data_IF_445168479871
#
_entry.id   IF_445168479871
#
_cell.length_a   1.000
_cell.length_b   1.000
_cell.length_c   1.000
_cell.angle_alpha   90.00
_cell.angle_beta   90.00
_cell.angle_gamma   90.00
#
_symmetry.space_group_name_H-M   'P 1'
#
loop_
_entity.id
_entity.type
_entity.pdbx_description
1 polymer ?
#
# COMPACT_ATOMS: atom_id res chain seq x y z
N UNK A 1 3.89 0.25 55.49
CA UNK A 1 3.39 0.58 54.79
C UNK A 1 3.42 -0.36 53.35
N UNK A 2 2.48 -1.23 53.66
CA UNK A 2 2.57 -2.08 52.06
C UNK A 2 1.78 -1.57 51.20
N UNK A 3 2.37 -0.60 50.18
CA UNK A 3 1.75 -0.24 49.04
C UNK A 3 1.62 -1.00 47.88
N UNK A 4 -0.12 -1.11 47.59
CA UNK A 4 -0.35 -2.47 46.50
C UNK A 4 -0.20 -2.23 45.82
N UNK A 5 1.00 -2.78 44.98
CA UNK A 5 1.20 -2.88 43.42
C UNK A 5 0.20 -2.79 42.12
N UNK A 6 0.30 -1.43 41.95
CA UNK A 6 -0.19 -1.37 40.93
C UNK A 6 -0.11 -2.08 39.62
N UNK A 7 -1.37 -3.01 39.53
CA UNK A 7 -1.50 -4.13 38.35
C UNK A 7 -1.34 -3.03 37.03
N UNK A 8 -1.31 -3.60 35.93
CA UNK A 8 -0.88 -2.85 34.76
C UNK A 8 -2.82 -2.88 34.50
N UNK A 9 -3.49 -1.72 33.94
CA UNK A 9 -5.01 -2.35 33.25
C UNK A 9 -4.75 -2.94 32.24
N UNK A 10 -4.57 -4.53 32.31
CA UNK A 10 -4.69 -5.49 31.83
C UNK A 10 -5.87 -5.06 30.34
N UNK A 11 -5.95 -4.36 29.82
CA UNK A 11 -6.69 -4.39 28.38
C UNK A 11 -5.90 -5.07 27.50
N UNK A 12 -6.29 -6.71 27.09
CA UNK A 12 -5.87 -6.75 26.06
C UNK A 12 -5.26 -5.89 24.56
N UNK A 13 -3.49 -5.77 24.52
CA UNK A 13 -3.30 -5.21 23.68
C UNK A 13 -3.31 -5.42 22.16
N UNK A 14 -4.18 -6.39 22.12
CA UNK A 14 -4.61 -7.41 20.51
C UNK A 14 -5.89 -8.28 20.88
N UNK A 15 -6.61 -8.25 19.78
CA UNK A 15 -8.20 -9.21 20.05
C UNK A 15 -7.67 -10.23 18.91
N UNK A 16 -7.59 -11.76 19.54
CA UNK A 16 -8.00 -12.66 18.86
C UNK A 16 -9.22 -13.79 19.32
N UNK A 17 -9.84 -13.99 17.87
CA UNK A 17 -11.11 -14.99 18.04
C UNK A 17 -10.75 -15.79 16.62
N UNK A 18 -11.49 -16.87 17.40
CA UNK A 18 -11.10 -18.42 16.48
C UNK A 18 -10.03 -19.08 16.33
N UNK A 19 -9.44 -19.27 15.31
CA UNK A 19 -8.07 -20.57 15.25
C UNK A 19 -7.41 -19.67 14.88
N UNK A 20 -6.35 -19.25 15.78
CA UNK A 20 -5.28 -18.49 15.24
C UNK A 20 -4.24 -18.75 15.95
N UNK A 21 -3.12 -19.19 15.08
CA UNK A 21 -1.54 -19.65 15.64
C UNK A 21 -0.54 -18.30 15.10
N UNK A 22 -0.08 -18.10 16.29
CA UNK A 22 0.77 -17.00 16.72
C UNK A 22 2.52 -17.52 16.71
N UNK A 23 3.33 -17.35 15.68
CA UNK A 23 4.74 -17.44 16.39
C UNK A 23 5.37 -16.96 17.70
N UNK A 24 6.17 -17.59 18.20
CA UNK A 24 6.15 -16.47 19.97
C UNK A 24 7.16 -15.47 19.66
N UNK A 25 8.05 -15.52 17.88
CA UNK A 25 8.80 -14.36 18.13
C UNK A 25 8.03 -12.93 17.45
N UNK A 26 6.61 -13.19 17.10
CA UNK A 26 5.51 -12.43 16.02
C UNK A 26 5.60 -10.79 17.02
N UNK A 27 5.83 -9.57 16.23
CA UNK A 27 5.88 -8.35 17.10
C UNK A 27 3.97 -7.89 16.75
N UNK A 28 3.09 -7.57 18.21
CA UNK A 28 1.49 -7.43 17.38
C UNK A 28 2.00 -6.13 18.29
N UNK A 29 0.90 -4.93 17.61
CA UNK A 29 0.94 -3.93 17.93
C UNK A 29 -0.45 -3.89 19.19
N UNK A 30 -0.49 -2.52 19.78
CA UNK A 30 -2.03 -1.91 20.30
C UNK A 30 -2.77 -2.01 19.15
N UNK A 31 -4.02 -2.60 19.54
CA UNK A 31 -5.47 -2.58 18.49
C UNK A 31 -5.54 -3.55 17.35
N UNK A 32 -4.55 -4.34 17.25
CA UNK A 32 -4.85 -5.09 16.22
C UNK A 32 -5.86 -6.29 16.83
N UNK A 33 -6.55 -6.61 15.82
CA UNK A 33 -7.80 -7.53 15.65
C UNK A 33 -7.40 -9.04 14.76
N UNK A 34 -7.10 -9.76 15.37
CA UNK A 34 -7.57 -11.27 14.32
C UNK A 34 -8.35 -12.27 14.99
N UNK A 35 -9.29 -12.12 13.70
CA UNK A 35 -10.37 -12.95 13.66
C UNK A 35 -10.25 -13.90 12.65
N UNK A 36 -10.61 -15.23 13.30
CA UNK A 36 -10.49 -16.35 11.95
C UNK A 36 -12.21 -17.18 12.41
N UNK A 37 -13.10 -17.04 11.08
CA UNK A 37 -14.37 -17.47 11.12
C UNK A 37 -14.84 -18.90 11.42
N UNK A 38 -15.47 -19.48 11.49
CA UNK A 38 -15.74 -21.16 11.34
C UNK A 38 -14.99 -21.76 10.19
N UNK A 39 -14.37 -22.80 10.62
CA UNK A 39 -13.39 -23.72 9.62
C UNK A 39 -12.34 -22.61 8.60
N UNK A 40 -12.02 -21.65 9.06
CA UNK A 40 -11.07 -20.52 8.82
C UNK A 40 -10.10 -21.12 10.01
N UNK A 41 -8.68 -20.37 9.42
CA UNK A 41 -7.30 -20.37 10.20
C UNK A 41 -6.87 -18.86 9.79
N UNK A 42 -5.89 -18.21 10.71
CA UNK A 42 -4.54 -17.39 10.40
C UNK A 42 -3.65 -17.91 11.17
N UNK A 43 -2.79 -17.92 10.49
CA UNK A 43 -0.94 -18.09 10.63
C UNK A 43 -0.11 -16.89 10.71
N UNK A 44 0.48 -16.59 12.23
CA UNK A 44 1.15 -15.72 11.75
C UNK A 44 2.78 -16.02 11.95
N UNK A 45 3.24 -15.99 10.60
CA UNK A 45 5.00 -16.80 10.75
C UNK A 45 6.04 -15.60 11.83
N UNK A 46 6.86 -16.24 11.74
CA UNK A 46 8.27 -16.15 12.94
C UNK A 46 8.82 -14.54 12.66
N UNK A 47 8.18 -13.98 13.33
CA UNK A 47 9.09 -12.37 13.03
C UNK A 47 8.39 -11.70 12.24
N UNK A 48 6.91 -11.90 11.86
CA UNK A 48 6.04 -10.75 11.54
C UNK A 48 5.82 -9.62 12.29
N UNK A 49 5.76 -8.48 11.65
CA UNK A 49 5.47 -7.75 12.77
C UNK A 49 4.13 -6.50 12.30
N UNK A 50 3.14 -7.13 13.11
CA UNK A 50 1.71 -6.73 13.12
C UNK A 50 1.43 -4.83 13.68
N UNK A 51 1.82 -3.88 12.47
CA UNK A 51 1.09 -2.33 12.96
C UNK A 51 -0.11 -2.51 13.65
N UNK A 52 -0.13 -1.34 14.50
CA UNK A 52 -0.90 -0.68 15.09
C UNK A 52 -2.48 -0.78 14.61
N UNK A 53 -3.91 -1.31 14.99
CA UNK A 53 -4.44 -0.97 14.40
C UNK A 53 -5.10 -1.46 13.26
N UNK A 54 -4.40 -2.80 12.84
CA UNK A 54 -4.09 -3.88 11.88
C UNK A 54 -5.42 -5.17 12.36
N UNK A 55 -5.92 -5.20 11.25
CA UNK A 55 -6.95 -5.90 11.04
C UNK A 55 -6.62 -7.11 10.07
N UNK A 56 -6.71 -8.37 10.94
CA UNK A 56 -6.93 -9.62 9.86
C UNK A 56 -8.26 -10.86 10.21
N UNK A 57 -8.88 -10.60 9.12
CA UNK A 57 -10.35 -11.67 9.11
C UNK A 57 -9.59 -12.75 7.88
N UNK A 58 -9.69 -13.94 8.58
CA UNK A 58 -9.50 -15.25 7.75
C UNK A 58 -11.02 -15.82 7.65
N UNK A 59 -12.14 -15.66 5.92
CA UNK A 59 -12.95 -16.04 6.06
C UNK A 59 -12.74 -17.16 4.69
N UNK A 60 -13.62 -18.36 4.77
CA UNK A 60 -13.36 -19.32 3.85
C UNK A 60 -12.37 -19.99 3.43
N UNK A 61 -11.19 -20.11 4.51
CA UNK A 61 -9.79 -20.31 3.96
C UNK A 61 -9.09 -20.30 5.48
N UNK A 62 -7.68 -19.89 4.68
CA UNK A 62 -6.50 -19.90 5.27
C UNK A 62 -5.66 -18.23 4.72
N UNK A 63 -5.42 -17.56 6.11
CA UNK A 63 -4.60 -16.54 5.40
C UNK A 63 -3.74 -16.62 6.31
N UNK A 64 -2.48 -16.87 5.82
CA UNK A 64 -1.08 -17.15 5.90
C UNK A 64 -0.21 -15.88 5.81
N UNK A 65 0.36 -15.42 7.17
CA UNK A 65 1.21 -14.13 7.50
C UNK A 65 2.44 -14.79 7.42
N UNK A 66 3.79 -14.56 5.93
CA UNK A 66 4.78 -15.52 6.44
C UNK A 66 5.86 -14.73 6.92
N UNK A 67 7.44 -15.64 7.13
CA UNK A 67 7.75 -15.30 8.20
C UNK A 67 8.94 -13.54 7.89
N UNK A 68 8.81 -12.86 8.88
CA UNK A 68 9.49 -11.32 8.69
C UNK A 68 8.76 -10.20 8.01
N UNK A 69 7.32 -10.48 7.65
CA UNK A 69 6.58 -9.83 6.94
C UNK A 69 6.76 -8.47 7.62
N UNK A 70 6.28 -7.04 7.23
CA UNK A 70 6.46 -5.94 7.86
C UNK A 70 4.69 -5.97 7.59
N UNK A 71 4.06 -5.76 8.31
CA UNK A 71 2.60 -4.89 8.06
C UNK A 71 2.29 -3.45 8.64
N UNK A 72 2.11 -2.43 8.00
CA UNK A 72 2.01 -0.54 8.72
C UNK A 72 0.85 -1.07 9.31
N UNK A 73 0.41 0.04 9.67
CA UNK A 73 -0.70 0.22 10.59
C UNK A 73 -1.85 0.39 10.35
N UNK A 74 -3.11 0.33 10.57
CA UNK A 74 -4.46 0.55 10.27
C UNK A 74 -4.58 -0.66 8.46
N UNK A 75 -3.89 -1.67 8.34
CA UNK A 75 -4.10 -2.47 7.33
C UNK A 75 -5.46 -3.22 7.59
N UNK A 76 -5.90 -3.64 6.47
CA UNK A 76 -7.32 -4.51 6.33
C UNK A 76 -6.61 -5.71 5.73
N UNK A 77 -6.40 -7.33 6.10
CA UNK A 77 -6.95 -8.16 5.43
C UNK A 77 -7.62 -9.22 5.50
N UNK A 78 -8.36 -9.25 4.44
CA UNK A 78 -10.09 -9.80 4.35
C UNK A 78 -10.04 -11.66 3.70
N UNK A 79 -10.25 -12.53 4.07
CA UNK A 79 -10.35 -13.44 3.60
C UNK A 79 -8.95 -14.63 3.58
N UNK A 80 -9.36 -15.53 2.55
CA UNK A 80 -7.76 -16.58 2.20
C UNK A 80 -6.60 -15.98 1.50
N UNK A 81 -5.63 -16.20 2.00
CA UNK A 81 -4.05 -15.67 0.59
C UNK A 81 -3.00 -15.77 1.82
N UNK A 82 -1.86 -15.98 0.82
CA UNK A 82 -0.34 -16.16 1.60
C UNK A 82 0.37 -14.66 1.42
N UNK A 83 0.69 -13.96 2.68
CA UNK A 83 1.46 -12.89 2.39
C UNK A 83 3.02 -13.40 2.02
N UNK A 84 3.36 -13.58 1.39
CA UNK A 84 4.62 -14.02 1.47
C UNK A 84 6.36 -13.73 2.11
N UNK A 85 6.93 -14.65 2.48
CA UNK A 85 7.78 -14.18 3.72
C UNK A 85 8.95 -12.87 3.19
N UNK A 86 9.05 -12.16 4.29
CA UNK A 86 9.90 -10.85 4.04
C UNK A 86 8.80 -9.59 3.13
N UNK A 87 7.66 -9.79 2.98
CA UNK A 87 7.17 -8.56 2.22
C UNK A 87 6.46 -7.34 3.61
N UNK A 88 6.61 -6.71 2.40
CA UNK A 88 6.03 -5.28 3.40
C UNK A 88 5.00 -4.66 2.68
N UNK A 89 4.36 -4.58 3.91
CA UNK A 89 2.68 -4.11 3.22
C UNK A 89 2.73 -2.66 3.89
N UNK A 90 2.49 -1.94 3.34
CA UNK A 90 2.39 -0.36 3.46
C UNK A 90 1.17 0.11 4.51
N UNK A 91 1.24 1.62 5.15
CA UNK A 91 0.19 1.37 6.01
C UNK A 91 -1.42 2.00 5.31
N UNK A 92 -2.54 1.34 6.05
CA UNK A 92 -3.95 2.04 5.45
C UNK A 92 -4.16 1.08 4.49
N UNK A 93 -3.15 -0.06 4.05
CA UNK A 93 -3.93 -0.97 2.74
C UNK A 93 -4.34 -1.93 2.95
N UNK A 94 -5.41 -1.64 1.95
CA UNK A 94 -6.58 -3.39 2.04
C UNK A 94 -6.45 -4.32 1.26
N UNK A 95 -6.46 -5.75 1.50
CA UNK A 95 -6.02 -6.62 0.59
C UNK A 95 -7.24 -7.94 1.19
N UNK A 96 -7.72 -8.22 -0.02
CA UNK A 96 -9.08 -8.64 0.01
C UNK A 96 -8.92 -10.30 -0.73
N UNK A 97 -8.95 -11.20 -0.28
CA UNK A 97 -8.97 -12.41 -1.04
C UNK A 97 -7.72 -12.66 -2.18
N UNK A 98 -6.35 -12.13 -1.74
CA UNK A 98 -5.26 -11.66 -2.55
C UNK A 98 -4.12 -12.72 -1.59
N UNK A 99 -3.13 -13.07 -2.49
CA UNK A 99 -1.99 -13.28 -2.19
C UNK A 99 -0.90 -12.15 -2.45
N UNK A 100 0.49 -12.53 -1.70
CA UNK A 100 1.28 -11.48 -2.29
C UNK A 100 2.30 -12.07 -2.16
N UNK A 101 3.12 -12.38 -3.12
CA UNK A 101 4.61 -12.66 -3.61
C UNK A 101 6.23 -12.37 -2.34
N UNK A 102 6.90 -13.11 -2.24
CA UNK A 102 7.65 -13.33 -1.68
C UNK A 102 8.51 -11.88 -1.92
N UNK A 103 8.81 -11.07 -0.18
CA UNK A 103 9.49 -9.90 -0.43
C UNK A 103 8.95 -8.90 -1.58
N UNK A 104 7.50 -8.72 -1.69
CA UNK A 104 7.25 -7.80 -2.68
C UNK A 104 6.99 -6.65 -1.54
N UNK A 105 6.73 -5.39 -1.88
CA UNK A 105 6.34 -4.33 -1.39
C UNK A 105 4.74 -3.67 -1.76
N UNK A 106 4.23 -3.66 -0.84
CA UNK A 106 2.93 -3.26 -0.94
C UNK A 106 2.86 -1.68 -0.72
N UNK A 107 2.67 -0.43 -1.81
CA UNK A 107 2.57 0.91 -1.35
C UNK A 107 1.78 1.28 -0.41
N UNK A 108 1.21 2.31 0.71
CA UNK A 108 0.15 2.89 1.90
C UNK A 108 -0.68 3.07 0.65
N UNK A 109 -1.82 2.78 1.61
CA UNK A 109 -3.48 3.11 0.49
C UNK A 109 -3.53 2.40 -0.47
N UNK A 110 -2.99 0.71 -0.32
CA UNK A 110 -3.02 0.55 -2.04
C UNK A 110 -4.47 -0.63 -1.55
N UNK A 111 -5.02 -0.82 -2.63
CA UNK A 111 -6.45 -1.58 -2.61
C UNK A 111 -5.96 -2.96 -4.08
N UNK A 112 -5.98 -4.17 -3.03
CA UNK A 112 -5.87 -5.58 -3.29
C UNK A 112 -6.86 -6.42 -3.71
N UNK A 113 -6.80 -6.98 -4.78
CA UNK A 113 -8.41 -8.12 -4.81
C UNK A 113 -9.51 -8.00 -4.64
N UNK A 114 -9.36 -6.35 -5.56
CA UNK A 114 -10.96 -5.63 -5.49
C UNK A 114 -12.04 -7.04 -5.70
N UNK A 115 -13.32 -7.12 -4.98
CA UNK A 115 -14.37 -8.06 -5.72
C UNK A 115 -14.96 -7.15 -6.90
N UNK A 116 -14.35 -7.38 -7.81
CA UNK A 116 -14.72 -7.83 -9.64
C UNK A 116 -14.74 -6.30 -10.01
N UNK A 117 -13.61 -5.99 -10.41
CA UNK A 117 -13.18 -5.90 -11.81
C UNK A 117 -12.57 -6.53 -12.44
N UNK A 118 -13.67 -7.36 -13.20
CA UNK A 118 -13.05 -8.38 -14.63
C UNK A 118 -12.22 -7.07 -15.15
N UNK A 119 -11.03 -6.92 -15.28
CA UNK A 119 -10.55 -5.93 -16.42
C UNK A 119 -9.85 -7.26 -17.27
N UNK A 120 -11.19 -7.71 -18.53
CA UNK A 120 -10.69 -8.81 -19.15
C UNK A 120 -9.14 -8.23 -20.37
N UNK A 121 -8.52 -8.76 -19.72
CA UNK A 121 -6.84 -9.08 -19.95
C UNK A 121 -7.35 -10.05 -21.72
N UNK A 122 -7.55 -8.91 -22.63
CA UNK A 122 -7.51 -9.91 -23.86
C UNK A 122 -5.94 -10.24 -24.49
N UNK A 123 -6.02 -11.07 -23.57
CA UNK A 123 -4.99 -12.21 -24.56
C UNK A 123 -4.83 -11.89 -25.71
N UNK A 124 -4.02 -11.50 -26.10
CA UNK A 124 -3.40 -11.53 -27.61
C UNK A 124 -2.49 -12.81 -28.11
N UNK A 125 -3.51 -13.84 -28.03
CA UNK A 125 -2.83 -14.87 -28.64
C UNK A 125 -2.45 -14.67 -30.26
N UNK A 126 -1.42 -15.31 -30.96
CA UNK A 126 -0.91 -14.30 -32.00
C UNK A 126 -1.42 -15.73 -32.49
N UNK A 127 -2.16 -14.96 -34.07
CA UNK A 127 -2.52 -16.20 -35.17
C UNK A 127 -2.17 -15.44 -36.14
N UNK A 128 -2.23 -16.05 -37.38
CA UNK A 128 -1.21 -16.14 -38.59
C UNK A 128 -0.52 -15.43 -39.67
N UNK A 129 0.84 -15.54 -40.17
CA UNK A 129 0.38 -14.44 -41.99
C UNK A 129 -0.47 -15.28 -42.60
N UNK A 130 -0.63 -14.13 -43.68
CA UNK A 130 -0.91 -14.64 -45.11
C UNK A 130 0.16 -13.51 -46.05
N UNK A 131 1.11 -13.63 -46.38
CA UNK A 131 1.52 -12.98 -47.66
C UNK A 131 1.02 -13.80 -49.03
N UNK A 132 0.72 -13.03 -50.25
CA UNK A 132 1.38 -12.18 -50.86
C UNK A 132 0.19 -11.79 -51.90
N UNK A 133 0.36 -10.39 -52.56
CA UNK A 133 -0.50 -10.09 -54.07
C UNK A 133 -1.21 -9.04 -53.89
N UNK A 134 -1.42 -8.11 -54.92
CA UNK A 134 -0.52 -7.24 -55.59
C UNK A 134 -1.81 -6.78 -56.56
N UNK A 135 -1.10 -5.08 -57.17
CA UNK A 135 -1.92 -4.02 -58.02
C UNK A 135 -3.28 -3.82 -57.89
N UNK A 136 -4.19 -2.53 -57.38
CA UNK A 136 -3.62 -1.49 -58.53
C UNK A 136 -3.74 -0.05 -57.69
N UNK A 137 -2.75 1.03 -58.08
CA UNK A 137 -2.92 2.38 -58.63
C UNK A 137 -3.64 3.38 -58.27
N UNK A 138 -3.54 4.55 -57.60
CA UNK A 138 -2.95 5.55 -58.21
C UNK A 138 -2.98 7.09 -57.51
N UNK A 139 -2.06 7.80 -57.22
CA UNK A 139 -1.36 9.01 -56.43
C UNK A 139 -2.51 9.73 -55.76
N UNK A 140 -2.26 10.63 -54.77
CA UNK A 140 -1.26 11.57 -55.13
C UNK A 140 -0.09 12.17 -54.00
N UNK A 141 1.26 13.26 -54.19
CA UNK A 141 1.89 13.82 -53.08
C UNK A 141 1.61 14.67 -52.00
N UNK A 142 1.84 14.62 -51.08
CA UNK A 142 2.98 15.99 -50.77
C UNK A 142 4.37 15.60 -49.88
N UNK A 143 5.00 15.71 -49.75
CA UNK A 143 6.12 16.01 -48.40
C UNK A 143 5.80 16.79 -47.20
N UNK A 144 6.58 16.91 -46.38
CA UNK A 144 7.48 17.88 -45.43
C UNK A 144 8.95 17.45 -45.18
N UNK A 145 9.47 18.71 -45.55
CA UNK A 145 11.18 18.97 -45.13
C UNK A 145 11.35 19.04 -44.37
N UNK A 146 12.81 18.32 -44.83
CA UNK A 146 13.75 18.20 -42.93
C UNK A 146 14.28 20.13 -43.07
N UNK A 147 14.88 20.54 -41.43
CA UNK A 147 15.21 21.94 -41.45
C UNK A 147 15.10 21.97 -39.82
N UNK A 148 16.90 22.21 -39.92
CA UNK A 148 17.69 22.25 -39.07
C UNK A 148 17.43 23.35 -37.82
N UNK A 149 17.80 22.80 -36.87
CA UNK A 149 17.46 23.36 -35.08
C UNK A 149 18.72 24.45 -35.06
N UNK A 150 17.94 25.71 -34.91
CA UNK A 150 18.75 26.78 -34.17
C UNK A 150 18.47 26.93 -32.91
N UNK A 151 19.43 27.20 -31.86
CA UNK A 151 19.28 27.36 -30.54
C UNK A 151 19.20 28.34 -29.88
N UNK A 152 18.04 29.49 -30.11
CA UNK A 152 17.80 30.37 -29.63
C UNK A 152 16.20 31.14 -29.29
N UNK A 153 15.62 30.60 -28.12
CA UNK A 153 14.60 31.32 -27.03
C UNK A 153 14.19 29.96 -26.39
N UNK A 154 14.41 30.47 -25.10
CA UNK A 154 14.13 29.55 -24.08
C UNK A 154 13.83 31.02 -22.94
N UNK A 155 12.21 30.82 -23.30
CA UNK A 155 11.70 32.55 -21.87
C UNK A 155 11.54 31.45 -20.96
N UNK A 156 11.57 31.90 -19.83
CA UNK A 156 11.96 31.52 -18.38
C UNK A 156 10.56 31.29 -17.80
N UNK A 157 10.27 30.27 -16.90
CA UNK A 157 9.43 30.18 -15.55
C UNK A 157 7.75 30.12 -15.94
N UNK A 158 7.54 28.99 -16.12
CA UNK A 158 6.07 28.32 -15.47
C UNK A 158 6.11 28.31 -14.54
N UNK A 159 5.62 28.77 -13.26
CA UNK A 159 5.88 28.52 -12.22
C UNK A 159 4.38 27.60 -12.14
N UNK A 160 4.76 26.25 -12.06
CA UNK A 160 3.45 24.76 -11.94
C UNK A 160 3.37 25.19 -10.21
N UNK A 161 1.87 26.24 -10.52
CA UNK A 161 0.96 26.84 -8.90
C UNK A 161 0.38 25.72 -8.56
N UNK A 162 0.89 24.78 -7.77
CA UNK A 162 0.06 23.00 -7.30
C UNK A 162 -0.62 23.40 -6.34
N UNK A 163 -1.83 24.08 -6.60
CA UNK A 163 -3.26 24.44 -5.60
C UNK A 163 -3.47 23.39 -5.36
N UNK A 164 -2.90 22.75 -3.64
CA UNK A 164 -3.81 21.47 -3.59
C UNK A 164 -4.56 22.22 -2.44
N UNK A 165 -6.05 22.01 -2.82
CA UNK A 165 -7.25 22.40 -1.81
C UNK A 165 -7.57 21.34 -0.82
N UNK A 166 -7.29 20.41 -1.02
CA UNK A 166 -7.81 18.76 -0.68
C UNK A 166 -7.18 18.74 0.81
N UNK A 167 -7.40 18.42 1.82
CA UNK A 167 -7.08 18.37 3.48
C UNK A 167 -6.40 17.02 3.48
N UNK A 168 -5.37 17.31 3.54
CA UNK A 168 -4.63 15.99 3.68
C UNK A 168 -4.79 15.61 4.83
N UNK A 169 -4.91 14.33 5.00
CA UNK A 169 -5.09 13.66 5.98
C UNK A 169 -3.87 13.05 7.18
N UNK A 170 -4.37 13.53 8.53
CA UNK A 170 -3.43 13.93 9.47
C UNK A 170 -2.37 15.16 9.28
N UNK A 171 -2.99 16.37 8.57
CA UNK A 171 -2.63 17.42 8.86
C UNK A 171 -2.17 17.79 10.31
N UNK A 172 -2.94 18.07 10.92
CA UNK A 172 -3.00 18.62 12.44
C UNK A 172 -1.81 17.58 13.21
N UNK A 173 -1.50 16.29 12.99
CA UNK A 173 -0.63 15.16 13.86
C UNK A 173 0.56 15.49 13.19
N UNK A 174 0.70 16.04 12.18
CA UNK A 174 2.18 16.01 11.70
C UNK A 174 2.28 18.01 11.60
N UNK A 175 1.65 18.42 12.00
CA UNK A 175 2.01 20.10 12.43
C UNK A 175 2.29 20.11 14.25
N UNK A 176 1.45 19.40 14.63
CA UNK A 176 1.89 18.91 15.98
C UNK A 176 3.50 18.82 16.45
N UNK A 177 3.72 17.64 15.71
CA UNK A 177 5.10 16.60 15.39
C UNK A 177 6.01 17.98 15.26
N UNK A 178 5.80 18.62 14.14
CA UNK A 178 6.97 19.83 13.90
C UNK A 178 6.71 20.80 15.42
N UNK A 179 5.71 21.09 15.56
CA UNK A 179 5.51 22.45 16.24
C UNK A 179 6.60 21.84 17.99
N UNK A 180 6.48 20.15 17.95
CA UNK A 180 7.25 20.17 18.98
C UNK A 180 8.33 19.57 18.83
N UNK A 181 8.82 19.36 17.85
CA UNK A 181 10.28 18.64 17.65
C UNK A 181 11.24 19.75 17.02
N UNK A 182 10.90 21.07 16.54
CA UNK A 182 11.52 22.34 15.48
C UNK A 182 10.63 23.21 16.25
N UNK A 183 11.09 24.12 17.35
CA UNK A 183 10.08 24.79 17.84
C UNK A 183 10.74 26.03 17.38
N UNK A 184 12.11 26.14 16.87
CA UNK A 184 12.46 27.51 16.71
C UNK A 184 12.53 27.47 15.11
N UNK A 185 11.99 26.43 13.64
CA UNK A 185 11.67 26.84 12.37
C UNK A 185 10.80 27.49 12.38
N UNK A 186 9.93 27.03 13.13
CA UNK A 186 8.74 28.48 12.68
C UNK A 186 8.69 29.83 12.66
N UNK A 187 9.51 30.57 14.02
CA UNK A 187 9.93 31.57 14.36
C UNK A 187 10.72 32.18 13.23
N UNK A 188 11.72 31.47 12.45
CA UNK A 188 12.31 31.63 11.05
C UNK A 188 11.85 32.24 9.84
N UNK A 189 10.31 31.20 9.99
CA UNK A 189 9.66 31.43 8.76
C UNK A 189 8.72 32.74 8.68
N UNK A 190 8.21 32.89 10.19
CA UNK A 190 7.54 33.78 10.08
C UNK A 190 7.81 35.55 10.72
N UNK A 191 9.26 35.30 10.50
CA UNK A 191 10.33 36.76 10.52
C UNK A 191 10.26 37.14 9.60
N UNK A 192 9.90 36.54 8.04
CA UNK A 192 10.38 37.19 6.39
C UNK A 192 8.95 37.68 5.95
N UNK A 193 7.98 38.34 6.89
CA UNK A 193 7.18 39.10 6.44
C UNK A 193 7.29 40.90 7.23
#
# INVERSE_FOLDING_TARGET
>A
MHVPSLQPVSRDQFCVSGDVTIHPTAIIASGVLLQADPESHIIIGAGACLGMGTVLHAHQGTLEVGAEVTIGAGVLIVGEGKIGASACIGAASTIWNHSIEHGAIVPPLSLLGAPDRQTTATTSEPAPEPTPTASDLVSTQQEPPNGTVDPAAISPAAEIQLSFSAPVYGQENLNRLLSTLLPHRQAFLKGQE
#
